data_IF_305848703500
#
_entry.id   IF_305848703500
#
_cell.length_a   1.000
_cell.length_b   1.000
_cell.length_c   1.000
_cell.angle_alpha   90.00
_cell.angle_beta   90.00
_cell.angle_gamma   90.00
#
_symmetry.space_group_name_H-M   'P 1'
#
loop_
_entity.id
_entity.type
_entity.pdbx_description
1 polymer ?
#
# COMPACT_ATOMS: atom_id res chain seq x y z
N UNK A 1 10.71 -8.53 24.57
CA UNK A 1 9.89 -7.13 24.63
C UNK A 1 10.76 -6.76 23.97
N UNK A 2 10.45 -6.71 22.59
CA UNK A 2 11.73 -6.43 21.79
C UNK A 2 11.12 -4.59 21.42
N UNK A 3 11.87 -3.49 21.46
CA UNK A 3 11.22 -2.70 21.24
C UNK A 3 11.07 -2.55 19.91
N UNK A 4 9.88 -1.50 20.14
CA UNK A 4 9.56 -1.11 18.19
C UNK A 4 9.87 -0.60 17.24
N UNK A 5 10.81 -1.92 17.16
CA UNK A 5 11.99 -1.14 15.99
C UNK A 5 10.60 -1.39 14.62
N UNK A 6 11.10 -0.01 13.96
CA UNK A 6 10.29 -0.17 12.77
C UNK A 6 10.77 -1.30 11.52
N UNK A 7 9.62 -1.82 10.98
CA UNK A 7 9.77 -2.68 10.20
C UNK A 7 9.39 -2.77 8.97
N UNK A 8 10.33 -3.31 7.95
CA UNK A 8 9.58 -2.69 6.42
C UNK A 8 9.03 -4.28 5.71
N UNK A 9 7.95 -3.92 4.95
CA UNK A 9 7.58 -4.70 4.84
C UNK A 9 7.28 -4.92 3.34
N UNK A 10 7.67 -5.96 2.54
CA UNK A 10 7.60 -6.28 1.19
C UNK A 10 6.78 -6.78 0.68
N UNK A 11 5.80 -6.83 -0.43
CA UNK A 11 4.50 -8.06 -0.84
C UNK A 11 5.50 -8.77 -2.12
N UNK A 12 5.84 -10.25 -1.99
CA UNK A 12 5.74 -10.79 -2.78
C UNK A 12 4.85 -12.03 -3.62
N UNK A 13 4.89 -12.32 -4.79
CA UNK A 13 4.18 -13.33 -5.28
C UNK A 13 4.68 -14.34 -5.70
N UNK A 14 4.29 -15.86 -4.93
CA UNK A 14 5.34 -16.88 -5.01
C UNK A 14 3.96 -18.12 -5.70
N UNK A 15 2.57 -17.62 -6.04
CA UNK A 15 2.19 -18.59 -6.78
C UNK A 15 1.53 -19.67 -5.82
N UNK A 16 1.67 -20.68 -7.07
CA UNK A 16 1.28 -21.85 -6.35
C UNK A 16 2.74 -22.97 -5.51
N UNK A 17 3.73 -21.85 -5.71
CA UNK A 17 5.29 -23.13 -5.05
C UNK A 17 4.91 -22.60 -3.29
N UNK A 18 4.55 -21.92 -2.90
CA UNK A 18 4.36 -22.02 -0.73
C UNK A 18 5.56 -21.08 -0.53
N UNK A 19 5.69 -20.76 0.58
CA UNK A 19 6.63 -20.01 1.37
C UNK A 19 7.66 -21.33 1.60
N UNK A 20 8.83 -21.41 0.86
CA UNK A 20 9.88 -22.04 1.57
C UNK A 20 10.98 -20.55 1.89
N UNK A 21 11.95 -21.14 1.99
CA UNK A 21 13.13 -20.53 2.89
C UNK A 21 13.03 -19.39 2.58
N UNK A 22 13.14 -18.36 2.91
CA UNK A 22 13.12 -16.49 2.97
C UNK A 22 14.44 -15.99 3.26
N UNK A 23 15.20 -15.64 2.63
CA UNK A 23 16.80 -14.57 3.16
C UNK A 23 16.37 -13.53 2.50
N UNK A 24 16.62 -12.32 3.09
CA UNK A 24 16.53 -11.15 2.88
C UNK A 24 18.22 -10.30 3.21
N UNK A 25 19.08 -9.58 2.32
CA UNK A 25 19.73 -9.16 2.37
C UNK A 25 19.67 -7.59 1.81
N UNK A 26 20.92 -6.81 2.74
CA UNK A 26 20.45 -5.80 2.70
C UNK A 26 22.20 -4.84 2.12
N UNK A 27 22.41 -4.00 1.29
CA UNK A 27 23.40 -4.00 0.76
C UNK A 27 24.68 -4.91 0.97
N UNK A 28 24.05 -6.44 0.41
CA UNK A 28 24.55 -7.86 0.87
C UNK A 28 24.99 -8.33 2.31
N UNK A 29 24.67 -7.96 3.04
CA UNK A 29 24.55 -8.06 4.30
C UNK A 29 23.04 -8.64 4.68
N UNK A 30 22.82 -9.84 5.35
CA UNK A 30 21.56 -10.78 5.43
C UNK A 30 20.88 -10.44 6.71
N UNK A 31 19.76 -9.88 6.52
CA UNK A 31 19.00 -9.38 7.76
C UNK A 31 17.66 -10.71 7.88
N UNK A 32 17.19 -10.34 9.43
CA UNK A 32 16.37 -11.36 10.39
C UNK A 32 15.14 -10.72 9.19
N UNK A 33 14.34 -12.03 8.30
CA UNK A 33 13.02 -11.60 7.99
C UNK A 33 11.91 -12.96 8.41
N UNK A 34 10.58 -12.66 8.46
CA UNK A 34 9.68 -13.72 8.23
C UNK A 34 8.79 -13.41 7.52
N UNK A 35 8.51 -13.97 6.80
CA UNK A 35 7.22 -14.87 5.68
C UNK A 35 5.95 -14.98 6.25
N UNK A 36 5.34 -14.51 5.98
CA UNK A 36 3.47 -14.11 6.00
C UNK A 36 2.20 -14.55 4.95
N UNK A 37 1.38 -15.14 4.66
CA UNK A 37 0.65 -15.31 3.90
C UNK A 37 -0.01 -13.81 3.87
N UNK A 38 -0.65 -13.55 2.74
CA UNK A 38 -1.34 -11.91 2.77
C UNK A 38 -2.81 -12.71 3.06
N UNK A 39 -3.07 -13.25 2.64
CA UNK A 39 -4.50 -14.56 3.26
C UNK A 39 -4.41 -14.81 4.04
N UNK A 40 -4.68 -14.34 5.67
CA UNK A 40 -4.26 -14.88 6.67
C UNK A 40 -5.37 -14.07 7.65
N UNK A 41 -6.00 -15.02 9.01
CA UNK A 41 -6.51 -13.94 9.87
C UNK A 41 -6.64 -12.60 10.34
N UNK A 42 -4.96 -12.39 10.03
CA UNK A 42 -4.79 -10.72 10.34
C UNK A 42 -5.75 -9.62 9.23
N UNK A 43 -5.77 -10.23 7.91
CA UNK A 43 -6.60 -9.31 6.53
C UNK A 43 -7.22 -8.73 7.25
N UNK A 44 -7.22 -7.40 6.84
CA UNK A 44 -8.50 -6.35 6.60
C UNK A 44 -8.98 -5.65 5.34
N UNK A 45 -9.88 -6.25 4.96
CA UNK A 45 -10.24 -5.86 3.15
C UNK A 45 -11.73 -4.61 3.57
N UNK A 46 -11.13 -3.85 3.12
CA UNK A 46 -11.85 -2.95 2.47
C UNK A 46 -12.46 -3.06 1.02
N UNK A 47 -14.19 -3.49 0.73
CA UNK A 47 -14.60 -3.20 -0.12
C UNK A 47 -15.08 -1.93 -0.96
N UNK A 48 -14.58 -1.53 -1.96
CA UNK A 48 -15.02 0.01 -2.49
C UNK A 48 -15.71 -0.69 -4.35
N UNK A 49 -16.90 -0.06 -3.74
CA UNK A 49 -17.85 -0.84 -4.93
C UNK A 49 -18.14 0.95 -6.01
N UNK A 50 -18.29 0.74 -7.20
CA UNK A 50 -18.80 1.67 -7.78
C UNK A 50 -20.18 1.61 -7.93
N UNK A 51 -20.29 2.45 -7.23
CA UNK A 51 -22.73 2.65 -7.62
C UNK A 51 -22.87 3.70 -7.74
N UNK A 52 -21.88 4.30 -8.82
CA UNK A 52 -22.70 5.54 -9.20
C UNK A 52 -23.61 5.03 -10.80
N UNK A 53 -24.66 5.86 -11.31
CA UNK A 53 -25.13 5.80 -12.63
C UNK A 53 -24.44 5.10 -13.25
N UNK A 54 -23.15 5.41 -13.81
CA UNK A 54 -22.47 4.93 -14.73
C UNK A 54 -22.34 3.45 -14.03
N UNK A 55 -22.04 3.00 -13.42
CA UNK A 55 -21.33 1.09 -13.01
C UNK A 55 -22.88 0.56 -12.46
N UNK A 56 -24.09 1.21 -13.17
CA UNK A 56 -25.11 0.59 -12.84
C UNK A 56 -25.02 -1.30 -13.57
N UNK A 57 -25.33 -1.15 -14.33
CA UNK A 57 -25.17 -2.52 -15.67
C UNK A 57 -23.48 -3.54 -14.62
N UNK A 58 -22.82 -2.92 -14.45
CA UNK A 58 -21.75 -3.68 -13.77
C UNK A 58 -22.30 -4.15 -12.11
N UNK A 59 -22.84 -3.37 -11.81
CA UNK A 59 -22.80 -3.53 -10.03
C UNK A 59 -23.77 -4.86 -9.41
N UNK A 60 -24.98 -5.91 -10.53
CA UNK A 60 -24.95 -6.48 -10.09
C UNK A 60 -24.20 -7.93 -9.86
N UNK A 61 -22.97 -7.49 -10.80
CA UNK A 61 -22.02 -8.42 -10.94
C UNK A 61 -20.72 -8.26 -9.38
N UNK A 62 -20.64 -7.27 -9.64
CA UNK A 62 -19.71 -6.67 -8.50
C UNK A 62 -20.28 -7.05 -7.02
N UNK A 63 -21.14 -6.36 -6.51
CA UNK A 63 -21.83 -7.34 -5.66
C UNK A 63 -22.12 -8.40 -5.09
N UNK A 64 -22.35 -9.58 -5.96
CA UNK A 64 -22.63 -11.00 -6.41
C UNK A 64 -21.02 -11.92 -5.97
N UNK A 65 -20.08 -11.10 -6.73
CA UNK A 65 -19.03 -11.11 -6.25
C UNK A 65 -18.02 -11.13 -5.12
N UNK A 66 -18.18 -9.36 -4.89
CA UNK A 66 -17.56 -9.12 -3.33
C UNK A 66 -18.15 -10.25 -2.25
N UNK A 67 -19.58 -10.39 -2.50
CA UNK A 67 -20.15 -11.21 -1.31
C UNK A 67 -19.93 -12.38 -1.00
N UNK A 68 -19.46 -13.11 -2.32
CA UNK A 68 -18.62 -14.63 -2.35
C UNK A 68 -17.19 -14.48 -1.83
N UNK A 69 -16.07 -13.71 -2.31
CA UNK A 69 -15.21 -13.47 -1.99
C UNK A 69 -15.08 -13.13 -0.46
N UNK A 70 -16.38 -11.89 0.74
CA UNK A 70 -16.45 -11.64 1.63
C UNK A 70 -16.71 -13.09 2.52
N UNK A 71 -17.20 -14.03 1.90
CA UNK A 71 -17.96 -15.61 2.48
C UNK A 71 -16.48 -16.44 2.66
N UNK A 72 -15.92 -16.39 1.66
CA UNK A 72 -14.28 -16.91 1.67
C UNK A 72 -13.31 -16.66 2.16
N UNK A 73 -13.53 -15.24 3.24
CA UNK A 73 -12.32 -14.60 3.89
C UNK A 73 -11.80 -15.55 5.49
N UNK A 74 -10.25 -15.70 5.74
CA UNK A 74 -10.13 -16.41 6.49
C UNK A 74 -10.91 -16.55 7.79
N UNK A 75 -10.92 -16.80 8.53
CA UNK A 75 -11.19 -16.64 9.93
C UNK A 75 -10.10 -15.84 10.75
N UNK A 76 -11.47 -14.70 11.29
CA UNK A 76 -10.48 -13.73 11.92
C UNK A 76 -10.44 -12.82 10.79
N UNK A 77 -10.56 -12.79 10.22
CA UNK A 77 -10.53 -11.51 8.75
C UNK A 77 -11.46 -10.60 9.26
N UNK A 78 -11.40 -9.12 8.98
CA UNK A 78 -12.25 -8.06 8.99
C UNK A 78 -12.15 -7.47 7.62
N UNK A 79 -13.04 -6.98 7.66
CA UNK A 79 -14.03 -5.87 6.52
C UNK A 79 -14.44 -4.86 6.73
N UNK A 80 -14.75 -4.28 5.56
CA UNK A 80 -15.41 -2.84 5.66
C UNK A 80 -15.81 -2.63 3.86
N UNK A 81 -17.07 -1.86 3.92
CA UNK A 81 -17.65 -2.10 2.37
C UNK A 81 -18.14 0.12 2.67
N UNK A 82 -17.63 0.24 1.41
CA UNK A 82 -17.57 1.93 0.92
C UNK A 82 -18.26 1.48 -0.35
N UNK A 83 -18.74 2.30 -0.31
CA UNK A 83 -19.88 3.00 -1.81
C UNK A 83 -19.21 4.21 -2.30
N UNK A 84 -18.48 3.59 -3.75
CA UNK A 84 -18.16 4.63 -4.92
C UNK A 84 -19.19 5.68 -5.74
N UNK A 85 -19.98 6.65 -4.84
CA UNK A 85 -20.88 7.28 -5.63
C UNK A 85 -20.70 8.51 -4.99
N UNK A 86 -20.79 9.89 -5.41
CA UNK A 86 -21.08 11.04 -4.89
C UNK A 86 -22.04 11.64 -4.12
N UNK A 87 -22.42 12.16 -2.43
CA UNK A 87 -20.91 11.85 -2.06
C UNK A 87 -20.72 10.27 -1.81
N UNK A 88 -19.32 9.92 -1.60
CA UNK A 88 -18.72 8.63 -1.04
C UNK A 88 -19.10 8.83 0.23
N UNK A 89 -19.46 7.55 0.48
CA UNK A 89 -20.55 6.75 1.74
C UNK A 89 -19.67 5.28 2.50
N UNK A 90 -19.18 5.20 3.69
CA UNK A 90 -19.18 4.29 4.20
C UNK A 90 -20.28 3.16 4.49
N UNK A 91 -20.94 2.67 4.08
CA UNK A 91 -21.46 1.29 4.21
C UNK A 91 -21.86 0.74 4.92
N UNK A 92 -20.48 0.14 4.94
CA UNK A 92 -20.50 -1.05 6.59
C UNK A 92 -18.96 -0.33 7.15
N UNK A 93 -19.24 -0.30 8.35
CA UNK A 93 -18.14 -0.18 9.05
C UNK A 93 -17.45 -1.02 9.21
N UNK A 94 -15.53 -1.89 10.03
CA UNK A 94 -15.08 -2.74 10.00
C UNK A 94 -16.00 -3.58 10.86
N UNK A 95 -16.19 -4.99 10.28
CA UNK A 95 -17.22 -6.04 11.13
C UNK A 95 -15.81 -7.45 11.08
N UNK A 96 -16.20 -8.27 11.76
CA UNK A 96 -15.39 -9.38 12.26
C UNK A 96 -16.40 -10.36 11.15
N UNK A 97 -15.96 -11.18 10.56
CA UNK A 97 -16.87 -12.39 9.74
C UNK A 97 -17.78 -11.66 8.49
N UNK A 98 -18.53 -12.54 7.74
CA UNK A 98 -19.01 -12.18 6.42
C UNK A 98 -20.36 -11.72 6.42
N UNK A 99 -21.02 -12.21 7.80
CA UNK A 99 -22.43 -11.76 7.62
C UNK A 99 -22.91 -10.41 7.64
N UNK A 100 -22.59 -9.69 8.69
CA UNK A 100 -22.48 -8.34 8.10
C UNK A 100 -22.11 -7.44 6.95
N UNK A 101 -21.32 -7.81 6.31
CA UNK A 101 -20.51 -7.77 4.58
C UNK A 101 -21.37 -7.63 4.20
N UNK A 102 -21.88 -9.32 3.69
CA UNK A 102 -23.03 -9.49 2.98
C UNK A 102 -24.15 -8.29 2.99
N UNK A 103 -24.55 -8.63 3.84
CA UNK A 103 -25.89 -7.66 3.89
C UNK A 103 -25.39 -6.54 3.88
N UNK A 104 -24.73 -5.57 4.22
CA UNK A 104 -23.79 -4.60 3.63
C UNK A 104 -23.95 -3.97 2.26
N UNK A 105 -23.64 -5.42 1.71
CA UNK A 105 -23.45 -4.82 -0.43
C UNK A 105 -24.76 -4.98 -0.68
N UNK A 106 -25.42 -5.88 -0.30
CA UNK A 106 -26.97 -5.86 -0.46
C UNK A 106 -28.02 -4.62 -0.33
N UNK A 107 -27.37 -3.59 0.19
CA UNK A 107 -28.00 -2.59 0.60
C UNK A 107 -27.92 -1.42 -0.35
N UNK A 108 -26.51 -1.52 -0.91
CA UNK A 108 -26.18 -0.68 -2.18
C UNK A 108 -27.07 -0.47 -3.21
N UNK A 109 -27.13 0.93 -3.71
CA UNK A 109 -27.82 0.98 -5.08
C UNK A 109 -27.05 1.83 -5.74
N UNK A 110 -26.97 1.42 -7.27
CA UNK A 110 -26.50 2.23 -8.05
C UNK A 110 -27.17 3.84 -7.99
N UNK A 111 -26.47 4.82 -8.12
CA UNK A 111 -26.94 6.29 -8.62
C UNK A 111 -25.68 7.52 -8.32
N UNK A 112 -26.24 8.64 -8.24
CA UNK A 112 -25.37 9.92 -8.65
C UNK A 112 -23.83 9.77 -9.37
N UNK A 113 -23.29 10.46 -9.38
CA UNK A 113 -21.73 10.55 -10.06
C UNK A 113 -20.97 9.56 -9.53
N UNK A 114 -19.38 9.23 -9.91
CA UNK A 114 -18.48 8.84 -9.11
C UNK A 114 -17.61 9.61 -8.22
N UNK A 115 -17.13 8.90 -7.13
CA UNK A 115 -16.37 9.77 -6.52
C UNK A 115 -14.98 9.10 -5.71
N UNK A 116 -14.56 8.40 -6.40
CA UNK A 116 -13.42 7.32 -6.13
C UNK A 116 -12.10 7.94 -5.64
N UNK A 117 -11.73 9.02 -6.06
CA UNK A 117 -11.05 9.76 -4.91
C UNK A 117 -10.91 9.50 -3.68
N UNK A 118 -12.39 10.20 -3.44
CA UNK A 118 -12.99 10.36 -1.81
C UNK A 118 -13.28 8.68 -1.30
N UNK A 119 -14.07 7.90 -2.38
CA UNK A 119 -14.24 6.31 -1.72
C UNK A 119 -12.46 6.15 -1.03
N UNK A 120 -11.86 5.88 -2.51
CA UNK A 120 -10.07 5.19 -1.97
C UNK A 120 -9.72 5.64 -0.55
N UNK A 121 -10.31 7.43 -0.50
CA UNK A 121 -9.70 8.07 0.93
C UNK A 121 -10.32 7.32 2.09
N UNK A 122 -11.66 6.81 2.26
CA UNK A 122 -12.66 6.55 3.55
C UNK A 122 -12.22 4.86 3.58
N UNK A 123 -11.87 4.59 2.65
CA UNK A 123 -11.23 3.26 2.88
C UNK A 123 -9.96 2.72 3.25
N UNK A 124 -8.81 3.76 3.25
CA UNK A 124 -7.66 3.64 3.76
C UNK A 124 -7.91 3.63 5.23
N UNK A 125 -8.94 4.71 5.60
CA UNK A 125 -9.10 4.69 7.51
C UNK A 125 -10.02 3.84 7.81
N UNK A 126 -10.35 2.82 7.17
CA UNK A 126 -11.18 2.30 8.05
C UNK A 126 -10.91 1.43 8.78
N UNK A 127 -9.03 0.75 8.56
CA UNK A 127 -8.24 -0.04 9.24
C UNK A 127 -6.82 0.60 9.71
N UNK A 128 -6.97 1.79 10.28
CA UNK A 128 -5.65 2.45 10.82
C UNK A 128 -5.36 1.47 11.93
N UNK A 129 -4.78 0.47 12.29
CA UNK A 129 -4.20 -0.61 13.29
C UNK A 129 -3.90 -1.71 12.44
N UNK A 130 -4.58 -1.74 11.00
CA UNK A 130 -3.98 -2.89 10.34
C UNK A 130 -2.08 -2.68 9.83
N UNK A 131 -1.69 -3.57 10.57
CA UNK A 131 -0.22 -3.57 10.12
C UNK A 131 0.11 -3.84 8.50
N UNK A 132 1.42 -3.26 8.31
CA UNK A 132 1.70 -2.91 6.78
C UNK A 132 1.47 -4.22 6.30
N UNK A 133 0.65 -3.92 5.09
CA UNK A 133 -0.06 -4.85 4.08
C UNK A 133 -0.72 -5.83 4.34
N UNK A 134 -1.15 -5.77 5.30
CA UNK A 134 -2.66 -6.43 5.82
C UNK A 134 -3.72 -5.96 5.38
N UNK A 135 -3.67 -4.51 5.23
CA UNK A 135 -4.94 -4.04 4.37
C UNK A 135 -5.42 -4.16 3.19
N UNK A 136 -5.96 -4.92 2.94
CA UNK A 136 -6.44 -4.81 1.19
C UNK A 136 -7.35 -3.84 0.82
N UNK A 137 -7.55 -2.70 -0.14
CA UNK A 137 -8.43 -2.46 -0.63
C UNK A 137 -8.94 -2.59 -2.00
N UNK A 138 -10.39 -3.17 -2.35
CA UNK A 138 -10.99 -4.28 -3.53
C UNK A 138 -11.67 -3.00 -4.07
N UNK A 139 -11.22 -2.71 -5.07
CA UNK A 139 -12.02 -1.36 -6.12
C UNK A 139 -12.70 -2.29 -7.28
N UNK A 140 -13.93 -2.63 -7.11
CA UNK A 140 -14.45 -2.95 -8.48
C UNK A 140 -15.64 -1.58 -8.80
N UNK A 141 -14.94 -0.91 -9.99
CA UNK A 141 -14.88 -0.44 -11.07
C UNK A 141 -15.19 -0.47 -12.50
N UNK A 142 -16.11 0.19 -13.37
CA UNK A 142 -16.18 0.31 -14.87
C UNK A 142 -15.42 1.43 -15.10
N UNK A 143 -15.41 2.62 -13.80
CA UNK A 143 -14.13 3.65 -14.18
C UNK A 143 -13.01 3.48 -14.76
N UNK A 144 -12.47 4.38 -15.94
CA UNK A 144 -10.97 4.22 -16.34
C UNK A 144 -9.92 5.36 -15.19
N UNK A 145 -10.61 5.53 -14.83
CA UNK A 145 -9.68 6.49 -13.47
C UNK A 145 -10.42 7.19 -12.06
N UNK A 146 -9.23 7.51 -11.15
CA UNK A 146 -10.05 7.70 -10.22
C UNK A 146 -10.34 9.31 -9.72
N UNK A 147 -10.78 9.57 -11.36
CA UNK A 147 -10.98 11.31 -11.23
C UNK A 147 -10.09 12.07 -11.46
N UNK A 148 -9.34 13.58 -11.15
CA UNK A 148 -8.29 14.04 -11.49
C UNK A 148 -7.05 13.68 -11.28
N UNK A 149 -7.25 12.81 -10.23
CA UNK A 149 -5.67 12.25 -9.87
C UNK A 149 -5.10 11.53 -10.39
N UNK A 150 -3.86 11.79 -10.50
CA UNK A 150 -2.98 10.74 -10.97
C UNK A 150 -2.90 9.38 -10.81
N UNK A 151 -2.52 8.21 -11.41
CA UNK A 151 -2.03 7.13 -10.95
C UNK A 151 -1.06 7.03 -10.03
N UNK A 152 0.09 7.60 -10.27
CA UNK A 152 1.44 7.92 -9.28
C UNK A 152 0.83 8.01 -8.18
N UNK A 153 0.05 9.37 -7.62
CA UNK A 153 -0.49 9.81 -6.57
C UNK A 153 -1.21 9.03 -5.91
N UNK A 154 -2.16 8.18 -6.11
CA UNK A 154 -3.03 6.67 -5.57
C UNK A 154 -2.12 5.80 -5.63
N UNK A 155 -1.12 5.48 -6.10
CA UNK A 155 -0.11 4.42 -5.52
C UNK A 155 0.85 5.05 -4.53
N UNK A 156 1.23 6.02 -4.81
CA UNK A 156 1.73 7.02 -3.55
C UNK A 156 1.52 6.63 -1.99
N UNK A 157 0.10 7.02 -2.05
CA UNK A 157 -0.91 6.97 -0.87
C UNK A 157 -0.89 5.63 0.44
N UNK A 158 -0.82 4.70 -1.11
CA UNK A 158 -1.52 3.18 -1.00
C UNK A 158 -0.35 2.84 0.18
N UNK A 159 0.99 3.14 -0.71
CA UNK A 159 2.25 2.92 -0.06
C UNK A 159 2.53 3.33 1.53
N UNK A 160 2.06 4.78 1.04
CA UNK A 160 2.23 5.28 2.47
C UNK A 160 1.20 4.89 3.71
N UNK A 161 -0.10 4.53 3.30
CA UNK A 161 -0.94 3.73 4.06
C UNK A 161 -0.92 2.56 4.53
N UNK A 162 0.57 1.76 4.05
CA UNK A 162 0.73 0.37 3.95
C UNK A 162 -0.54 -0.64 3.50
N UNK A 163 -0.58 -0.35 2.50
CA UNK A 163 -2.31 -0.77 1.86
C UNK A 163 -2.33 -1.10 0.75
N UNK A 164 -2.59 -2.28 0.09
CA UNK A 164 -2.25 -3.22 -1.13
C UNK A 164 -3.81 -2.97 -1.83
N UNK A 165 -3.63 -2.17 -3.15
CA UNK A 165 -4.75 -1.51 -3.60
C UNK A 165 -4.89 -2.68 -4.99
N UNK A 166 -6.04 -3.77 -4.67
CA UNK A 166 -6.72 -4.32 -5.89
C UNK A 166 -7.65 -4.14 -6.62
N UNK A 167 -7.45 -3.44 -7.96
CA UNK A 167 -8.63 -2.97 -8.84
C UNK A 167 -9.18 -4.88 -9.77
N UNK A 168 -10.85 -4.41 -9.75
CA UNK A 168 -11.18 -5.40 -10.57
C UNK A 168 -11.98 -4.33 -11.31
N UNK A 169 -11.70 -4.01 -12.72
CA UNK A 169 -11.85 -3.17 -13.83
C UNK A 169 -10.85 -3.34 -15.02
N UNK A 170 -10.61 -2.18 -15.49
CA UNK A 170 -9.53 -2.29 -17.26
C UNK A 170 -9.09 -0.62 -17.06
N UNK A 171 -8.37 -0.69 -18.18
CA UNK A 171 -7.16 0.60 -18.27
C UNK A 171 -6.05 0.73 -17.71
N UNK A 172 -5.25 1.69 -18.71
CA UNK A 172 -3.63 1.30 -18.17
C UNK A 172 -3.83 2.38 -16.62
N UNK A 173 -4.73 3.20 -16.23
CA UNK A 173 -4.24 4.03 -15.42
C UNK A 173 -4.81 3.24 -13.93
N UNK A 174 -5.14 2.01 -13.90
CA UNK A 174 -5.89 1.56 -13.08
C UNK A 174 -4.32 0.24 -12.83
N UNK A 175 -3.62 -0.48 -13.56
CA UNK A 175 -2.52 -0.75 -14.11
C UNK A 175 -1.19 -0.06 -13.24
N UNK A 176 -1.12 1.18 -13.72
CA UNK A 176 -0.12 1.95 -13.37
C UNK A 176 -0.50 2.26 -11.77
N UNK A 177 -1.82 2.12 -10.95
CA UNK A 177 -2.29 2.95 -9.87
C UNK A 177 -1.81 2.17 -8.78
N UNK A 178 -2.16 0.58 -9.47
CA UNK A 178 -1.73 -0.88 -8.46
C UNK A 178 -0.06 -0.98 -8.64
N UNK A 179 0.98 -1.15 -9.13
CA UNK A 179 1.78 -1.96 -9.76
C UNK A 179 2.50 -1.49 -8.43
N UNK A 180 3.01 0.20 -7.84
CA UNK A 180 3.28 0.82 -6.48
C UNK A 180 2.72 -0.27 -5.21
N UNK A 181 1.79 -0.54 -5.49
CA UNK A 181 0.61 -1.09 -4.11
C UNK A 181 1.40 -1.99 -3.33
N UNK A 182 1.89 -3.13 -3.84
CA UNK A 182 1.94 -4.55 -3.90
C UNK A 182 0.78 -5.25 -4.26
N UNK A 183 0.37 -4.45 -5.10
CA UNK A 183 -1.39 -4.70 -5.79
C UNK A 183 -1.46 -4.96 -7.04
N UNK A 184 -2.61 -5.15 -7.97
CA UNK A 184 -2.80 -5.82 -9.39
C UNK A 184 -3.95 -5.73 -10.01
N UNK A 185 -4.47 -5.24 -11.02
CA UNK A 185 -5.43 -5.10 -12.01
C UNK A 185 -5.59 -6.57 -12.31
N UNK A 186 -7.01 -7.19 -11.65
CA UNK A 186 -7.50 -8.36 -12.52
C UNK A 186 -8.35 -7.49 -13.08
N UNK A 187 -8.29 -8.12 -14.11
CA UNK A 187 -9.12 -7.45 -15.71
C UNK A 187 -10.51 -7.86 -15.46
N UNK A 188 -11.50 -7.36 -15.75
CA UNK A 188 -12.47 -7.54 -15.66
C UNK A 188 -13.24 -7.18 -17.32
N UNK A 189 -14.18 -7.75 -17.64
CA UNK A 189 -14.56 -7.96 -18.96
C UNK A 189 -15.69 -8.98 -19.29
N UNK A 190 -16.23 -9.08 -20.51
CA UNK A 190 -16.86 -10.44 -21.24
C UNK A 190 -16.25 -12.07 -21.02
N UNK A 191 -16.33 -12.30 -20.45
CA UNK A 191 -18.07 -12.84 -20.40
C UNK A 191 -18.17 -12.91 -18.56
N UNK A 192 -17.27 -11.90 -17.89
CA UNK A 192 -17.81 -11.32 -16.81
C UNK A 192 -16.97 -11.21 -15.80
N UNK A 193 -17.52 -10.57 -14.03
CA UNK A 193 -16.96 -10.20 -13.39
C UNK A 193 -16.21 -11.60 -12.32
N UNK A 194 -16.91 -12.67 -12.49
CA UNK A 194 -16.86 -13.58 -11.80
C UNK A 194 -15.00 -14.18 -11.78
N UNK A 195 -14.88 -14.69 -13.07
CA UNK A 195 -13.60 -15.25 -13.52
C UNK A 195 -12.16 -13.89 -12.74
N UNK A 196 -12.44 -12.55 -12.72
CA UNK A 196 -11.88 -11.36 -12.25
C UNK A 196 -11.57 -11.58 -10.68
N UNK A 197 -12.70 -11.99 -10.18
CA UNK A 197 -12.89 -12.23 -8.69
C UNK A 197 -11.53 -13.56 -8.13
N UNK A 198 -12.50 -14.61 -9.00
CA UNK A 198 -11.24 -16.02 -8.89
C UNK A 198 -10.02 -16.08 -9.22
N UNK A 199 -9.58 -14.93 -10.06
CA UNK A 199 -7.74 -14.54 -10.29
C UNK A 199 -8.08 -13.47 -8.78
N UNK A 200 -8.41 -12.77 -8.44
CA UNK A 200 -8.31 -12.00 -6.95
C UNK A 200 -7.55 -12.62 -6.07
N UNK A 201 -8.93 -13.90 -5.36
CA UNK A 201 -7.99 -15.07 -4.56
C UNK A 201 -7.08 -15.42 -4.87
N UNK A 202 -6.85 -16.29 -6.33
CA UNK A 202 -6.02 -17.14 -6.59
C UNK A 202 -4.46 -15.90 -6.24
N UNK A 203 -4.54 -14.88 -6.57
CA UNK A 203 -3.24 -13.78 -6.79
C UNK A 203 -3.09 -14.16 -5.11
N UNK A 204 -4.05 -13.60 -4.64
CA UNK A 204 -3.93 -13.05 -3.27
C UNK A 204 -3.84 -14.20 -2.33
N UNK A 205 -3.71 -15.79 -2.43
CA UNK A 205 -3.49 -16.73 -1.63
C UNK A 205 -2.10 -17.08 -2.24
N UNK A 206 -1.51 -16.81 -3.60
CA UNK A 206 -0.39 -16.77 -3.80
C UNK A 206 0.73 -15.52 -3.10
N UNK A 207 -0.12 -14.31 -2.43
CA UNK A 207 1.29 -13.35 -2.02
C UNK A 207 1.54 -13.11 -0.56
N UNK A 208 2.62 -13.06 -0.48
CA UNK A 208 2.85 -13.22 0.79
C UNK A 208 3.92 -12.04 1.60
N UNK A 209 3.58 -11.72 2.67
CA UNK A 209 4.57 -10.38 2.92
C UNK A 209 5.84 -10.70 3.64
N UNK A 210 6.81 -10.29 3.23
CA UNK A 210 7.99 -10.40 3.65
C UNK A 210 8.54 -8.78 4.82
N UNK A 211 8.58 -9.65 6.13
CA UNK A 211 8.94 -8.69 6.80
C UNK A 211 10.00 -8.49 7.14
N UNK A 212 11.01 -7.60 7.85
CA UNK A 212 12.31 -7.71 7.96
C UNK A 212 12.34 -6.26 8.95
N UNK A 213 13.65 -5.44 9.97
CA UNK A 213 14.22 -4.21 10.78
C UNK A 213 14.07 -3.74 9.28
N UNK A 214 13.94 -1.99 9.41
CA UNK A 214 13.47 -1.44 8.96
C UNK A 214 15.03 -0.76 8.68
N UNK A 215 15.96 -0.89 7.73
CA UNK A 215 17.59 0.06 7.80
C UNK A 215 17.48 1.67 7.88
N UNK A 216 18.74 1.36 8.34
CA UNK A 216 19.08 2.86 9.00
C UNK A 216 18.99 3.96 7.73
N UNK A 217 19.33 3.25 6.64
CA UNK A 217 19.87 4.20 5.46
C UNK A 217 19.07 3.67 3.87
N UNK A 218 19.91 4.60 2.92
CA UNK A 218 19.17 3.72 1.86
C UNK A 218 19.82 3.00 1.66
N UNK A 219 19.22 2.11 0.41
CA UNK A 219 19.97 0.51 -0.42
C UNK A 219 19.01 -0.17 -0.74
N UNK A 220 20.01 -1.08 -1.28
CA UNK A 220 19.51 -2.40 -2.30
C UNK A 220 19.20 -3.28 -1.14
N UNK A 221 17.63 -3.67 -1.19
CA UNK A 221 16.98 -5.19 -0.60
C UNK A 221 16.86 -5.80 -1.50
N UNK A 222 17.65 -7.02 -1.59
CA UNK A 222 17.56 -8.21 -2.22
C UNK A 222 16.66 -9.31 -1.27
N UNK A 223 15.49 -10.05 -2.32
CA UNK A 223 14.63 -10.60 -1.30
C UNK A 223 15.16 -11.82 -2.27
N UNK A 224 15.46 -12.99 -1.44
CA UNK A 224 15.50 -14.36 -2.15
C UNK A 224 14.44 -15.13 -1.69
N UNK A 225 13.37 -15.98 -1.72
CA UNK A 225 12.52 -16.74 -1.61
C UNK A 225 13.39 -18.18 -2.29
N UNK A 226 13.46 -19.09 -1.64
CA UNK A 226 13.13 -20.68 -2.45
C UNK A 226 11.94 -21.49 -2.15
N UNK A 227 11.62 -21.23 -3.36
CA UNK A 227 10.04 -22.23 -3.32
C UNK A 227 10.18 -23.55 -3.56
N UNK A 228 11.17 -24.25 -3.43
CA UNK A 228 11.84 -25.74 -3.45
C UNK A 228 12.47 -25.76 -4.99
N UNK A 229 11.88 -26.45 -6.16
CA UNK A 229 12.50 -26.16 -7.61
C UNK A 229 12.72 -24.80 -8.48
N UNK A 230 12.00 -24.06 -7.65
CA UNK A 230 12.50 -22.69 -8.43
C UNK A 230 13.01 -21.31 -7.18
N UNK A 231 13.68 -20.81 -7.02
CA UNK A 231 14.51 -19.84 -6.62
C UNK A 231 13.97 -18.23 -7.03
N UNK A 232 13.12 -17.57 -6.50
CA UNK A 232 12.31 -16.59 -6.87
C UNK A 232 13.16 -15.39 -5.98
N UNK A 233 14.09 -14.18 -7.31
CA UNK A 233 15.10 -13.13 -6.70
C UNK A 233 14.56 -12.03 -6.97
N UNK A 234 14.17 -11.10 -6.44
CA UNK A 234 13.67 -9.45 -6.20
C UNK A 234 14.85 -8.58 -5.37
N UNK A 235 14.85 -7.05 -6.22
CA UNK A 235 15.86 -6.02 -5.44
C UNK A 235 14.80 -4.80 -5.81
N UNK A 236 14.92 -4.46 -4.42
CA UNK A 236 13.91 -3.23 -4.30
C UNK A 236 15.40 -2.02 -3.72
N UNK A 237 15.15 -1.07 -4.13
CA UNK A 237 15.76 0.37 -3.71
C UNK A 237 15.02 0.63 -2.68
N UNK A 238 15.29 0.77 -1.31
CA UNK A 238 14.68 1.48 -0.47
C UNK A 238 15.34 2.84 0.00
N UNK A 239 14.29 4.17 0.23
CA UNK A 239 14.87 5.36 0.74
C UNK A 239 15.41 5.21 2.23
N UNK A 240 16.04 6.23 2.53
CA UNK A 240 16.44 6.42 3.94
C UNK A 240 14.91 7.45 4.62
N UNK A 241 13.93 6.44 5.21
CA UNK A 241 13.46 7.37 5.84
C UNK A 241 14.38 9.20 6.28
N UNK A 242 13.12 9.93 5.44
CA UNK A 242 14.18 11.57 5.80
C UNK A 242 14.02 11.32 7.30
N UNK A 243 15.18 12.32 7.78
CA UNK A 243 14.72 12.13 9.42
C UNK A 243 13.89 12.77 9.87
N UNK A 244 12.62 12.87 10.31
CA UNK A 244 11.50 13.43 10.23
C UNK A 244 11.87 14.83 10.86
N UNK A 245 11.84 15.89 10.19
CA UNK A 245 11.36 17.16 10.94
C UNK A 245 11.24 17.84 11.53
N UNK A 246 10.54 16.81 12.54
CA UNK A 246 9.66 17.03 13.71
C UNK A 246 10.36 16.76 15.27
N UNK A 247 11.66 16.07 15.10
CA UNK A 247 12.56 16.48 16.14
C UNK A 247 12.98 17.75 16.89
N UNK A 248 12.92 18.74 15.33
CA UNK A 248 13.36 20.22 16.04
C UNK A 248 12.44 20.89 17.44
N UNK A 249 10.95 20.49 16.74
CA UNK A 249 10.28 21.17 18.10
C UNK A 249 10.27 20.63 19.39
N UNK A 250 10.46 19.87 19.53
CA UNK A 250 10.94 19.30 21.27
C UNK A 250 11.95 19.80 21.83
N UNK A 251 12.91 20.10 20.71
CA UNK A 251 14.24 21.46 21.66
C UNK A 251 13.94 22.53 22.32
N UNK A 252 12.57 23.16 21.66
CA UNK A 252 12.22 24.37 22.35
C UNK A 252 12.16 24.76 23.80
N UNK A 253 11.08 23.78 24.23
CA UNK A 253 11.07 24.30 25.81
C UNK A 253 12.28 24.20 26.43
N UNK A 254 13.33 23.59 26.29
CA UNK A 254 14.42 23.77 27.40
C UNK A 254 15.05 25.36 27.12
N UNK A 255 15.36 25.80 25.93
CA UNK A 255 15.77 27.01 25.56
C UNK A 255 15.24 28.28 26.42
N UNK A 256 13.96 28.36 25.63
CA UNK A 256 13.05 29.13 26.94
C UNK A 256 12.67 29.29 27.68
N UNK A 257 12.92 28.03 28.71
CA UNK A 257 13.17 28.02 30.25
C UNK A 257 14.53 29.04 30.48
N UNK A 258 15.30 28.45 29.78
CA UNK A 258 17.04 29.20 30.90
C UNK A 258 16.74 30.34 30.16
N UNK A 259 16.40 31.33 28.85
CA UNK A 259 16.06 32.32 28.51
C UNK A 259 15.40 33.18 29.42
N UNK A 260 14.46 32.67 29.70
CA UNK A 260 13.24 33.19 30.59
C UNK A 260 14.12 33.38 31.98
N UNK A 261 14.54 32.75 32.73
CA UNK A 261 15.42 32.44 33.57
C UNK A 261 16.41 33.75 33.76
N UNK A 262 17.20 33.54 33.21
CA UNK A 262 18.05 35.07 32.72
C UNK A 262 17.41 36.33 32.40
N UNK A 263 16.63 36.36 32.14
CA UNK A 263 15.65 37.73 31.96
C UNK A 263 15.27 38.12 33.15
N UNK A 264 14.38 36.86 33.74
CA UNK A 264 13.43 37.44 35.41
C UNK A 264 14.76 37.70 36.47
N UNK A 265 15.48 37.44 36.70
CA UNK A 265 16.99 37.93 37.20
C UNK A 265 17.78 39.14 37.10
N UNK A 266 17.41 39.78 35.92
CA UNK A 266 17.47 41.19 35.27
C UNK A 266 16.55 42.36 35.48
N UNK A 267 15.39 41.67 35.60
CA UNK A 267 14.29 42.77 35.72
C UNK A 267 13.70 43.33 36.89
N UNK A 268 14.40 42.65 38.06
CA UNK A 268 14.32 42.66 39.36
C UNK A 268 15.38 44.12 39.96
N UNK A 269 15.68 44.71 39.12
CA UNK A 269 17.10 45.68 39.35
C UNK A 269 16.80 47.02 38.49
N UNK A 270 15.67 47.15 37.61
CA UNK A 270 15.26 48.55 37.30
C UNK A 270 13.90 48.68 37.40
N UNK A 271 12.89 49.66 38.05
CA UNK A 271 12.05 50.44 37.91
C UNK A 271 11.60 50.49 39.55
N UNK A 272 12.11 51.75 39.82
CA UNK A 272 11.59 52.99 40.66
C UNK A 272 11.18 53.91 39.58
N UNK A 273 10.21 54.91 39.50
CA UNK A 273 9.84 55.62 39.30
C UNK A 273 9.27 55.52 37.61
N UNK A 274 7.95 56.34 36.87
CA UNK A 274 6.98 57.28 37.86
C UNK A 274 6.59 57.23 36.02
N UNK A 275 5.36 57.02 36.21
CA UNK A 275 3.98 58.03 35.80
C UNK A 275 3.83 59.06 34.22
N UNK A 276 2.82 59.95 33.95
CA UNK A 276 2.80 59.19 32.87
C UNK A 276 1.84 60.65 32.02
N UNK A 277 1.50 60.26 30.61
CA UNK A 277 1.05 61.40 29.56
C UNK A 277 -0.51 60.26 29.29
N UNK A 278 -1.67 60.42 28.77
CA UNK A 278 -2.70 60.31 27.87
C UNK A 278 -2.93 61.95 27.61
N UNK A 279 -3.47 61.80 26.43
CA UNK A 279 -4.64 61.79 25.81
C UNK A 279 -4.80 62.01 24.02
N UNK A 280 -5.49 61.14 23.50
CA UNK A 280 -6.71 60.91 23.15
C UNK A 280 -7.04 61.12 21.55
N UNK A 281 -8.04 60.36 20.61
CA UNK A 281 -8.54 60.90 19.25
C UNK A 281 -7.78 60.59 18.06
N UNK A 282 -8.63 59.90 17.32
CA UNK A 282 -9.75 59.48 17.02
C UNK A 282 -9.55 59.06 15.34
N UNK A 283 -11.07 58.31 14.98
CA UNK A 283 -11.45 58.19 13.43
C UNK A 283 -11.34 56.68 12.55
N UNK A 284 -12.20 55.73 12.16
CA UNK A 284 -12.44 55.21 11.42
C UNK A 284 -12.46 55.75 10.06
N UNK A 285 -12.92 54.62 9.01
CA UNK A 285 -13.16 53.34 9.02
C UNK A 285 -12.22 52.58 7.58
N UNK A 286 -12.37 51.40 6.94
CA UNK A 286 -13.16 50.59 5.73
C UNK A 286 -11.36 50.27 4.80
N UNK A 287 -10.82 49.12 4.37
CA UNK A 287 -10.89 48.53 3.24
C UNK A 287 -10.33 47.23 3.23
N UNK A 288 -11.69 46.28 2.06
CA UNK A 288 -10.71 44.90 2.32
C UNK A 288 -10.82 44.56 0.76
N UNK A 289 -10.30 43.94 0.28
CA UNK A 289 -8.20 43.42 0.35
C UNK A 289 -8.17 43.93 -1.55
N UNK A 290 -6.55 44.08 -1.84
CA UNK A 290 -6.29 42.43 -3.07
C UNK A 290 -5.15 41.64 -2.59
N UNK A 291 -5.41 40.17 -2.81
CA UNK A 291 -4.05 39.87 -3.03
C UNK A 291 -2.82 39.87 -4.32
N UNK A 292 -1.43 39.35 -2.96
CA UNK A 292 -0.01 39.60 -4.06
C UNK A 292 -0.27 37.92 -3.22
N UNK A 293 0.54 37.03 -4.08
CA UNK A 293 1.13 35.77 -4.27
C UNK A 293 2.69 36.13 -4.47
N UNK A 294 3.49 35.69 -3.13
CA UNK A 294 5.19 35.73 -3.83
C UNK A 294 5.70 33.98 -4.00
N UNK A 295 6.61 33.89 -5.61
CA UNK A 295 6.52 32.78 -5.93
C UNK A 295 7.75 32.25 -5.30
N UNK A 296 7.07 30.37 -5.18
CA UNK A 296 7.91 29.70 -4.52
C UNK A 296 8.56 28.57 -5.37
N UNK A 297 9.58 28.45 -5.95
CA UNK A 297 10.20 27.41 -6.81
C UNK A 297 11.04 26.57 -5.33
N UNK A 298 10.61 25.28 -5.98
CA UNK A 298 11.58 24.45 -5.03
C UNK A 298 11.26 22.96 -4.80
N UNK A 299 11.97 22.14 -5.27
CA UNK A 299 11.98 20.85 -4.40
C UNK A 299 11.01 19.78 -4.48
N UNK A 300 10.95 19.06 -5.37
CA UNK A 300 11.07 17.47 -4.85
C UNK A 300 10.94 16.56 -3.11
N UNK A 301 10.35 15.68 -3.45
CA UNK A 301 10.66 14.29 -2.83
C UNK A 301 9.97 13.70 -2.31
N UNK A 302 9.24 12.52 -3.03
CA UNK A 302 9.89 11.11 -3.54
C UNK A 302 10.32 10.44 -2.60
N UNK A 303 9.45 9.68 -1.80
CA UNK A 303 9.19 8.17 -1.20
C UNK A 303 8.85 7.38 -1.62
N UNK A 304 9.96 6.38 -1.63
CA UNK A 304 9.90 4.99 -2.57
C UNK A 304 9.49 3.62 -1.60
N UNK A 305 8.85 2.97 -1.91
CA UNK A 305 8.37 1.76 -1.23
C UNK A 305 8.59 0.78 -2.72
N UNK A 306 9.83 -0.07 -3.00
CA UNK A 306 10.07 -0.49 -4.60
C UNK A 306 9.70 -1.79 -3.85
N UNK A 307 8.54 -1.67 -5.48
CA UNK A 307 7.85 -3.07 -5.68
C UNK A 307 8.52 -3.42 -6.60
N UNK A 308 9.16 -4.48 -6.33
CA UNK A 308 10.04 -6.04 -7.10
C UNK A 308 8.98 -6.68 -8.07
N UNK A 309 8.78 -6.36 -9.14
CA UNK A 309 7.97 -7.75 -9.95
C UNK A 309 9.15 -8.82 -9.44
N UNK A 310 8.95 -9.92 -9.00
CA UNK A 310 9.81 -10.80 -9.28
C UNK A 310 9.61 -11.94 -10.58
N UNK A 311 10.64 -11.93 -11.30
CA UNK A 311 10.77 -12.85 -12.23
C UNK A 311 11.88 -13.94 -12.07
N UNK A 312 11.57 -15.40 -12.42
CA UNK A 312 12.12 -16.80 -12.41
C UNK A 312 13.26 -16.43 -12.74
N UNK A 313 14.70 -16.64 -11.93
CA UNK A 313 15.71 -16.26 -13.01
C UNK A 313 16.05 -17.34 -13.82
N UNK A 314 16.41 -16.67 -15.30
CA UNK A 314 17.02 -17.87 -15.97
C UNK A 314 18.09 -18.65 -15.93
N UNK A 315 17.94 -20.19 -15.56
CA UNK A 315 18.61 -21.27 -15.36
C UNK A 315 20.16 -20.90 -16.71
N UNK A 316 21.05 -20.49 -16.34
CA UNK A 316 21.92 -20.88 -17.45
C UNK A 316 22.62 -22.27 -17.04
N UNK A 317 22.31 -22.83 -18.05
CA UNK A 317 23.22 -24.04 -18.73
C UNK A 317 24.46 -23.72 -19.07
N UNK A 318 25.07 -24.78 -17.89
CA UNK A 318 26.89 -24.88 -18.24
C UNK A 318 26.98 -25.45 -19.57
N UNK A 319 27.99 -25.17 -20.46
CA UNK A 319 28.24 -26.16 -21.71
C UNK A 319 29.19 -27.37 -21.06
N UNK A 320 28.41 -28.26 -21.74
CA UNK A 320 29.06 -29.73 -21.65
C UNK A 320 30.33 -29.99 -23.07
N UNK A 321 31.31 -29.80 -23.13
CA UNK A 321 32.75 -30.18 -24.14
C UNK A 321 32.55 -31.62 -23.81
N UNK A 322 32.06 -31.86 -25.44
CA UNK A 322 32.32 -33.37 -25.99
C UNK A 322 33.60 -33.93 -25.22
N UNK A 323 33.23 -35.93 -25.52
CA UNK A 323 34.01 -36.57 -25.43
C UNK A 323 34.02 -37.54 -26.15
N UNK A 324 34.91 -37.84 -27.41
CA UNK A 324 35.24 -38.69 -28.37
C UNK A 324 35.54 -40.12 -28.02
N UNK A 325 35.03 -40.71 -28.55
CA UNK A 325 35.61 -42.50 -28.70
C UNK A 325 35.33 -43.28 -27.83
N UNK A 326 35.04 -44.69 -27.97
CA UNK A 326 35.21 -45.91 -28.46
C UNK A 326 34.12 -46.81 -28.96
N UNK A 327 34.29 -47.52 -29.99
CA UNK A 327 33.48 -48.17 -30.18
C UNK A 327 34.63 -49.46 -29.75
N UNK A 328 34.05 -50.85 -29.36
CA UNK A 328 33.73 -52.25 -30.18
C UNK A 328 32.20 -52.65 -29.96
N UNK A 329 31.55 -52.98 -30.62
CA UNK A 329 31.62 -54.67 -31.28
C UNK A 329 30.92 -55.34 -30.66
N UNK A 330 30.35 -56.55 -31.82
CA UNK A 330 29.09 -57.60 -31.31
C UNK A 330 27.67 -57.43 -31.65
N UNK A 331 26.95 -57.86 -32.82
CA UNK A 331 27.15 -59.14 -33.33
C UNK A 331 26.03 -59.81 -32.34
N UNK A 332 24.43 -59.96 -32.63
CA UNK A 332 23.65 -61.15 -31.95
C UNK A 332 22.27 -61.21 -32.08
N UNK A 333 22.25 -62.06 -33.24
CA UNK A 333 20.90 -62.47 -33.55
C UNK A 333 19.85 -62.90 -32.47
N UNK A 334 18.78 -62.59 -32.10
CA UNK A 334 17.60 -63.63 -32.12
C UNK A 334 16.56 -62.86 -32.48
N UNK A 335 15.38 -64.11 -33.40
CA UNK A 335 14.03 -64.02 -33.35
C UNK A 335 13.51 -64.54 -32.30
N UNK A 336 12.34 -64.22 -31.79
CA UNK A 336 11.11 -65.69 -31.19
C UNK A 336 10.46 -64.97 -30.76
N UNK A 337 9.09 -65.52 -31.30
CA UNK A 337 7.88 -65.01 -30.75
C UNK A 337 6.84 -63.81 -30.78
#
# INVERSE_FOLDING_TARGET
MFADESSTTLVVDLGAAGPGAVTVTWNGVRQAARIEPVLSPQLAVTFVVDASAAGAAALPGWLSADARFALGLPAGARAAVVADRAPAAVVAAPQDGPSGIVRALGTIRAGGERDTQRSLSLALTQFPDAGNGHHVVLLCTDGMDAGELPAESVAARFREAGAILVVVGRGAYWAAATAGTGGFLAPAGDPGVAPALDQVEEVLAGRYLVRFPTPSGAGDVVVTVDGGPVVYRGSAFVESPEPGTRWWWSALPVAAVMIAAMLVGRLRRRSIAADPVNPAAAVSPAAVPPAAVPPVAGASAVGLAAVASMRPAPRGRAPVIPRASRRPGGVGFEDEE
#
